data_IF_149201985055
#
_entry.id   IF_149201985055
#
_cell.length_a   1.000
_cell.length_b   1.000
_cell.length_c   1.000
_cell.angle_alpha   90.00
_cell.angle_beta   90.00
_cell.angle_gamma   90.00
#
_symmetry.space_group_name_H-M   'P 1'
#
loop_
_entity.id
_entity.type
_entity.pdbx_description
1 polymer ?
#
# COMPACT_ATOMS: atom_id res chain seq x y z
N UNK A 1 2.24 -13.34 9.15
CA UNK A 1 1.04 -12.99 8.27
C UNK A 1 1.23 -11.63 8.91
N UNK A 2 0.67 -10.88 7.89
CA UNK A 2 1.15 -9.26 7.84
C UNK A 2 0.12 -9.00 7.26
N UNK A 3 -1.02 -8.39 8.01
CA UNK A 3 -1.87 -7.58 7.78
C UNK A 3 -1.03 -5.85 7.94
N UNK A 4 -1.53 -5.27 7.02
CA UNK A 4 -0.82 -3.93 7.27
C UNK A 4 -2.63 -3.21 8.32
N UNK A 5 -2.53 -3.61 9.44
CA UNK A 5 -3.18 -2.65 10.00
C UNK A 5 -1.94 -2.42 11.52
N UNK A 6 -1.45 -1.00 11.23
CA UNK A 6 -1.13 0.13 12.79
C UNK A 6 -0.59 -0.53 13.63
N UNK A 7 0.01 -1.51 14.40
CA UNK A 7 0.26 -1.95 15.57
C UNK A 7 1.94 -2.93 14.97
N UNK A 8 2.94 -2.51 15.86
CA UNK A 8 4.13 -2.29 16.25
C UNK A 8 5.06 -2.60 17.25
N UNK A 9 4.85 -4.20 17.62
CA UNK A 9 5.74 -4.28 18.52
C UNK A 9 7.06 -5.32 17.96
N UNK A 10 8.07 -4.80 18.32
CA UNK A 10 9.95 -5.38 18.82
C UNK A 10 9.90 -6.76 18.31
N UNK A 11 12.03 -6.35 18.44
CA UNK A 11 12.69 -7.50 18.20
C UNK A 11 13.05 -8.72 17.53
N UNK A 12 14.00 -8.04 16.67
CA UNK A 12 15.45 -8.95 16.33
C UNK A 12 15.79 -9.12 15.05
N UNK A 13 16.54 -7.96 14.84
CA UNK A 13 17.08 -8.01 13.17
C UNK A 13 18.40 -7.63 13.52
N UNK A 14 19.24 -8.93 13.05
CA UNK A 14 20.94 -8.88 12.93
C UNK A 14 21.48 -7.24 12.60
N UNK A 15 22.25 -6.88 13.24
CA UNK A 15 22.81 -5.72 12.99
C UNK A 15 23.11 -4.94 11.81
N UNK A 16 23.06 -3.90 11.31
CA UNK A 16 23.05 -3.20 9.96
C UNK A 16 24.15 -3.49 8.86
N UNK A 17 25.54 -4.15 10.06
CA UNK A 17 26.61 -4.23 9.55
C UNK A 17 26.34 -5.65 8.64
N UNK A 18 25.83 -6.51 8.95
CA UNK A 18 25.15 -8.15 8.80
C UNK A 18 24.38 -8.43 7.73
N UNK A 19 23.60 -7.53 7.90
CA UNK A 19 22.49 -7.42 6.50
C UNK A 19 23.17 -7.16 5.39
N UNK A 20 24.16 -5.92 5.54
CA UNK A 20 24.34 -5.22 4.29
C UNK A 20 26.02 -6.29 3.97
N UNK A 21 26.20 -7.15 4.99
CA UNK A 21 27.05 -8.15 4.36
C UNK A 21 26.53 -9.63 3.49
N UNK A 22 25.04 -9.59 4.30
CA UNK A 22 24.72 -10.54 3.40
C UNK A 22 24.11 -10.11 2.09
N UNK A 23 24.03 -8.95 2.13
CA UNK A 23 22.62 -8.39 0.36
C UNK A 23 24.03 -7.77 -0.39
N UNK A 24 25.33 -7.66 0.16
CA UNK A 24 26.32 -7.43 -1.21
C UNK A 24 26.68 -9.01 -1.41
N UNK A 25 26.84 -9.98 -0.68
CA UNK A 25 27.21 -11.78 -1.10
C UNK A 25 26.17 -12.06 -1.97
N UNK A 26 24.88 -11.69 -2.51
CA UNK A 26 24.15 -12.17 -3.45
C UNK A 26 24.01 -11.27 -4.46
N UNK A 27 24.19 -10.06 -4.41
CA UNK A 27 24.46 -8.74 -5.82
C UNK A 27 22.97 -8.02 -5.64
N UNK A 28 22.22 -8.28 -4.39
CA UNK A 28 21.65 -7.69 -3.87
C UNK A 28 21.56 -6.38 -3.06
N UNK A 29 22.48 -5.63 -4.21
CA UNK A 29 22.35 -3.69 -4.35
C UNK A 29 20.88 -3.02 -5.00
N UNK A 30 19.24 -3.22 -3.76
CA UNK A 30 18.50 -2.65 -4.34
C UNK A 30 18.54 -0.92 -3.82
N UNK A 31 19.65 -0.11 -3.25
CA UNK A 31 19.73 0.70 -2.82
C UNK A 31 19.54 1.67 -3.79
N UNK A 32 19.64 1.36 -5.35
CA UNK A 32 20.14 1.95 -6.62
C UNK A 32 18.80 2.68 -7.79
N UNK A 33 17.56 2.64 -6.90
CA UNK A 33 16.44 2.75 -8.03
C UNK A 33 15.90 3.54 -6.97
N UNK A 34 15.91 4.49 -6.11
CA UNK A 34 14.78 5.46 -5.48
C UNK A 34 16.03 6.72 -6.22
N UNK A 35 15.19 7.51 -6.89
CA UNK A 35 15.75 9.01 -7.53
C UNK A 35 15.63 9.64 -6.59
N UNK A 36 16.83 10.42 -5.97
CA UNK A 36 17.10 11.16 -4.61
C UNK A 36 16.90 11.80 -4.32
N UNK A 37 15.28 11.87 -4.35
CA UNK A 37 13.86 13.04 -3.72
C UNK A 37 13.66 12.71 -2.61
N UNK A 38 13.67 11.05 -2.76
CA UNK A 38 12.71 10.67 -1.28
C UNK A 38 13.32 10.05 -0.17
N UNK A 39 14.78 9.62 -0.91
CA UNK A 39 15.88 8.89 0.25
C UNK A 39 15.85 9.49 1.77
N UNK A 40 15.68 10.54 1.75
CA UNK A 40 16.07 11.49 3.09
C UNK A 40 14.61 11.22 4.35
N UNK A 41 13.59 11.03 3.97
CA UNK A 41 12.01 10.86 4.81
C UNK A 41 11.79 9.26 5.01
N UNK A 42 12.71 8.04 4.31
CA UNK A 42 12.70 7.03 5.70
C UNK A 42 13.60 7.37 6.38
N UNK A 43 13.03 7.07 8.20
CA UNK A 43 13.22 6.86 8.89
C UNK A 43 13.52 5.41 9.54
N UNK A 44 12.51 4.20 9.28
CA UNK A 44 12.30 3.57 9.51
C UNK A 44 12.84 2.10 8.24
N UNK A 45 12.65 1.10 8.72
CA UNK A 45 13.08 -0.18 8.18
C UNK A 45 11.72 -1.14 7.98
N UNK A 46 10.38 -0.49 8.16
CA UNK A 46 9.42 -1.61 7.48
C UNK A 46 9.00 -1.66 6.24
N UNK A 47 8.56 -2.60 5.67
CA UNK A 47 8.66 -2.90 4.17
C UNK A 47 7.19 -1.74 4.00
N UNK A 48 6.19 -1.64 4.78
CA UNK A 48 5.03 -0.20 4.76
C UNK A 48 5.81 0.99 4.03
N UNK A 49 6.97 1.42 5.20
CA UNK A 49 7.37 2.86 4.85
C UNK A 49 8.27 2.38 3.51
N UNK A 50 8.67 1.75 2.75
CA UNK A 50 9.76 1.53 1.86
C UNK A 50 8.71 1.33 0.64
N UNK A 51 7.14 0.43 0.67
CA UNK A 51 6.09 0.88 -0.03
C UNK A 51 5.77 2.22 0.01
N UNK A 52 5.37 3.06 1.20
CA UNK A 52 5.09 4.54 0.94
C UNK A 52 5.73 5.31 0.57
N UNK A 53 7.37 4.81 0.25
CA UNK A 53 7.81 6.06 -0.63
C UNK A 53 9.02 5.50 -1.75
N UNK A 54 7.98 4.31 -2.35
CA UNK A 54 8.08 4.06 -3.51
C UNK A 54 7.05 4.72 -4.09
N UNK A 55 5.69 4.89 -2.80
CA UNK A 55 4.45 5.35 -3.66
C UNK A 55 4.47 7.11 -4.10
N UNK A 56 5.15 7.40 -3.26
CA UNK A 56 5.34 9.74 -3.30
C UNK A 56 6.87 9.33 -4.71
N UNK A 57 7.62 8.67 -4.97
CA UNK A 57 8.25 8.28 -6.39
C UNK A 57 7.77 8.11 -7.32
N UNK A 58 6.67 7.33 -7.07
CA UNK A 58 5.88 6.65 -8.18
C UNK A 58 5.03 8.10 -8.90
N UNK A 59 4.26 8.71 -7.66
CA UNK A 59 3.86 9.62 -7.79
C UNK A 59 4.09 11.51 -8.45
N UNK A 60 5.36 11.03 -7.67
CA UNK A 60 5.83 12.44 -8.29
C UNK A 60 6.46 11.77 -10.15
N UNK A 61 6.69 10.80 -10.47
CA UNK A 61 6.78 10.33 -12.04
C UNK A 61 5.63 10.89 -12.78
N UNK A 62 4.70 10.30 -12.18
CA UNK A 62 3.03 10.36 -13.09
C UNK A 62 2.48 11.46 -12.63
N UNK A 63 2.99 12.87 -12.15
CA UNK A 63 1.99 14.39 -12.44
C UNK A 63 1.84 14.47 -10.52
N UNK A 64 1.73 13.61 -9.91
CA UNK A 64 0.35 14.12 -9.11
C UNK A 64 -0.33 13.32 -9.40
N UNK A 65 -0.97 12.09 -10.54
CA UNK A 65 -2.04 11.58 -10.61
C UNK A 65 -1.79 9.98 -9.69
N UNK A 66 -2.75 9.49 -8.68
CA UNK A 66 -3.02 8.82 -7.65
C UNK A 66 -3.38 7.15 -8.23
N UNK A 67 -3.91 7.29 -8.61
CA UNK A 67 -4.43 6.16 -9.63
C UNK A 67 -3.51 5.43 -10.09
N UNK A 68 -2.16 6.25 -10.95
CA UNK A 68 -0.86 5.88 -11.74
C UNK A 68 -0.58 5.52 -10.67
N UNK A 69 0.29 6.40 -10.00
CA UNK A 69 1.14 6.22 -8.78
C UNK A 69 1.11 4.52 -7.95
N UNK A 70 -0.21 4.24 -7.83
CA UNK A 70 -0.94 3.56 -6.66
C UNK A 70 -0.43 2.09 -7.83
N UNK A 71 -0.75 2.41 -9.00
CA UNK A 71 -1.19 1.72 -10.06
C UNK A 71 0.66 1.10 -10.21
N UNK A 72 1.78 1.97 -10.29
CA UNK A 72 2.96 1.52 -10.88
C UNK A 72 3.75 1.17 -9.47
N UNK A 73 2.92 1.46 -8.41
CA UNK A 73 3.44 1.29 -7.43
C UNK A 73 3.49 -0.64 -7.01
N UNK A 74 2.29 -1.01 -7.25
CA UNK A 74 1.66 -2.16 -7.24
C UNK A 74 2.65 -2.84 -8.44
N UNK A 75 2.86 -2.73 -9.72
CA UNK A 75 3.51 -3.34 -10.89
C UNK A 75 5.05 -3.36 -10.14
N UNK A 76 5.58 -2.55 -9.65
CA UNK A 76 6.80 -2.46 -9.00
C UNK A 76 6.84 -3.41 -7.87
N UNK A 77 6.23 -4.11 -6.81
CA UNK A 77 5.99 -4.92 -6.06
C UNK A 77 5.71 -5.82 -6.71
N UNK A 78 5.03 -6.25 -7.65
CA UNK A 78 4.71 -7.65 -8.69
C UNK A 78 6.22 -8.01 -9.62
N UNK A 79 7.02 -7.17 -9.91
CA UNK A 79 7.99 -6.96 -10.43
C UNK A 79 9.16 -7.88 -9.64
N UNK A 80 9.37 -6.93 -8.75
CA UNK A 80 10.44 -7.62 -7.45
C UNK A 80 9.73 -8.91 -6.67
N UNK A 81 8.69 -9.36 -6.55
CA UNK A 81 8.02 -10.13 -6.20
C UNK A 81 7.78 -11.94 -7.24
N UNK A 82 7.54 -11.63 -8.55
CA UNK A 82 7.22 -12.54 -8.66
C UNK A 82 8.55 -13.60 -9.42
N UNK A 83 9.65 -13.01 -9.42
CA UNK A 83 10.87 -13.79 -9.74
C UNK A 83 11.51 -14.76 -8.12
N UNK A 84 11.07 -14.20 -7.13
CA UNK A 84 11.56 -14.62 -5.79
C UNK A 84 10.26 -15.96 -5.34
N UNK A 85 9.52 -16.13 -5.75
CA UNK A 85 7.89 -16.55 -5.30
C UNK A 85 7.48 -15.80 -3.85
N UNK A 86 7.82 -14.50 -3.95
CA UNK A 86 7.07 -13.93 -2.45
C UNK A 86 5.56 -13.53 -2.86
N UNK A 87 5.32 -13.72 -1.32
CA UNK A 87 3.66 -13.28 -1.47
C UNK A 87 3.81 -12.08 -0.88
N UNK A 88 2.67 -11.45 -1.56
CA UNK A 88 3.00 -9.91 -1.21
C UNK A 88 1.19 -9.50 -0.85
N UNK A 89 1.18 -8.91 0.11
CA UNK A 89 -0.60 -8.46 0.77
C UNK A 89 -0.30 -7.53 0.72
N UNK A 90 -1.55 -6.29 -0.48
CA UNK A 90 -0.66 -4.96 -0.51
C UNK A 90 -2.59 -4.29 -0.38
N UNK A 91 -3.13 -4.16 1.14
CA UNK A 91 -3.61 -3.61 1.35
C UNK A 91 -3.64 -2.24 1.42
N UNK A 92 -3.46 -1.48 1.13
CA UNK A 92 -2.97 0.11 1.15
C UNK A 92 -4.12 1.07 1.25
N UNK A 93 -3.73 2.34 2.09
CA UNK A 93 -4.86 3.48 2.09
C UNK A 93 -3.80 4.69 2.51
N UNK A 94 -4.19 5.29 1.32
CA UNK A 94 -3.03 6.76 1.21
C UNK A 94 -4.53 8.26 1.54
N UNK A 95 -3.96 9.12 2.33
CA UNK A 95 -4.87 10.25 2.25
C UNK A 95 -4.01 11.38 2.26
N UNK A 96 -4.29 12.33 1.67
CA UNK A 96 -3.72 13.96 2.00
C UNK A 96 -4.06 14.66 2.89
N UNK A 97 -5.87 14.72 3.16
CA UNK A 97 -6.82 14.95 3.59
C UNK A 97 -7.85 15.63 2.87
N UNK A 98 -8.15 15.47 1.29
CA UNK A 98 -8.55 15.78 0.59
C UNK A 98 -8.92 14.62 -0.35
N UNK A 99 -8.63 13.85 -0.41
CA UNK A 99 -8.90 12.79 -1.30
C UNK A 99 -8.10 11.65 -0.89
N UNK A 100 -8.44 10.45 -1.11
CA UNK A 100 -8.15 9.03 -0.38
C UNK A 100 -8.36 8.45 -1.73
N UNK A 101 -7.27 7.37 -1.36
CA UNK A 101 -7.05 6.51 -2.40
C UNK A 101 -6.90 5.22 -1.54
N UNK A 102 -6.77 3.43 -1.87
CA UNK A 102 -7.35 2.42 -1.65
C UNK A 102 -6.78 1.37 -2.60
N UNK A 103 -6.18 0.18 -2.12
CA UNK A 103 -6.10 -1.02 -2.93
C UNK A 103 -6.59 -2.02 -1.81
N UNK A 104 -6.87 -3.50 -2.62
CA UNK A 104 -7.15 -4.52 -2.07
C UNK A 104 -6.41 -5.46 -2.92
N UNK A 105 -5.23 -5.58 -2.78
CA UNK A 105 -4.37 -6.35 -3.91
C UNK A 105 -3.20 -7.69 -3.13
N UNK A 106 -3.44 -8.49 -3.63
CA UNK A 106 -2.19 -9.67 -3.27
C UNK A 106 -1.20 -10.23 -4.46
N UNK A 107 -0.42 -10.74 -4.36
CA UNK A 107 0.45 -11.61 -5.68
C UNK A 107 0.67 -13.02 -4.65
N UNK A 108 0.31 -14.10 -5.09
CA UNK A 108 0.36 -15.35 -4.52
C UNK A 108 -0.03 -15.59 -3.19
N UNK A 109 -1.10 -14.97 -3.30
CA UNK A 109 -2.01 -15.30 -1.68
C UNK A 109 -2.98 -14.93 -2.03
N UNK A 110 -4.78 -14.84 -1.93
CA UNK A 110 -5.74 -13.96 -1.21
C UNK A 110 -5.26 -12.63 -0.42
N UNK A 111 -5.53 -11.36 -0.95
CA UNK A 111 -5.70 -10.27 -0.28
C UNK A 111 -6.62 -10.34 1.25
N UNK A 112 -6.06 -9.95 2.61
CA UNK A 112 -6.54 -9.51 3.76
C UNK A 112 -8.09 -8.57 3.32
N UNK A 113 -9.74 -9.25 4.19
CA UNK A 113 -10.24 -8.33 3.80
C UNK A 113 -10.58 -7.17 4.25
N UNK A 114 -11.38 -5.98 2.95
CA UNK A 114 -11.04 -4.93 3.35
C UNK A 114 -12.87 -4.38 2.92
N UNK A 115 -13.35 -3.28 3.28
CA UNK A 115 -14.99 -3.36 3.38
C UNK A 115 -14.86 -1.34 3.14
N UNK A 116 -15.71 -1.07 2.58
CA UNK A 116 -16.37 0.45 2.38
C UNK A 116 -17.28 0.28 3.07
N UNK A 117 -17.99 1.83 3.51
CA UNK A 117 -19.53 2.14 3.89
C UNK A 117 -19.52 3.66 3.56
N UNK A 118 -20.45 4.24 2.70
CA UNK A 118 -20.52 5.80 2.39
C UNK A 118 -21.81 6.05 3.04
N UNK A 119 -22.01 7.37 3.18
CA UNK A 119 -23.27 7.86 4.64
C UNK A 119 -23.86 6.99 5.53
N UNK A 120 -23.41 7.09 6.41
CA UNK A 120 -23.66 6.02 7.78
C UNK A 120 -24.31 7.02 8.10
N UNK A 121 -25.33 6.15 8.97
CA UNK A 121 -26.82 7.31 9.83
C UNK A 121 -25.74 8.10 10.67
N UNK A 122 -24.74 7.30 11.57
CA UNK A 122 -23.86 8.66 12.44
C UNK A 122 -22.96 8.99 11.97
N UNK A 123 -22.85 8.73 10.65
CA UNK A 123 -21.54 9.40 10.11
C UNK A 123 -21.87 9.88 8.15
N UNK A 124 -22.93 10.90 8.54
CA UNK A 124 -23.23 11.46 7.01
C UNK A 124 -22.47 12.36 6.29
N UNK A 125 -22.32 12.35 5.05
CA UNK A 125 -21.61 12.82 4.06
C UNK A 125 -20.13 12.28 4.23
N UNK A 126 -19.82 10.84 4.51
CA UNK A 126 -18.40 10.21 4.57
C UNK A 126 -18.88 9.23 3.90
N UNK A 127 -17.53 8.62 3.38
CA UNK A 127 -16.83 7.18 3.14
C UNK A 127 -15.90 6.88 4.39
N UNK A 128 -16.06 5.49 4.43
CA UNK A 128 -15.24 4.69 5.45
C UNK A 128 -14.97 3.59 4.80
N UNK A 129 -13.52 3.08 4.82
CA UNK A 129 -12.46 2.22 4.25
C UNK A 129 -12.35 1.63 5.77
N UNK A 130 -12.70 -0.43 5.85
CA UNK A 130 -11.85 -0.93 7.13
C UNK A 130 -11.85 -2.08 7.07
N UNK A 131 -11.35 -2.74 7.64
CA UNK A 131 -10.73 -4.12 7.34
C UNK A 131 -11.78 -5.31 7.62
N UNK A 132 -12.70 -4.39 8.16
CA UNK A 132 -13.81 -5.69 9.02
C UNK A 132 -14.95 -3.83 9.14
N UNK A 133 -16.43 -4.26 9.16
CA UNK A 133 -17.22 -4.14 9.43
C UNK A 133 -17.21 -3.66 10.87
N UNK A 134 -17.11 -2.02 11.59
CA UNK A 134 -17.02 -1.54 12.54
C UNK A 134 -18.50 -1.62 13.64
N UNK A 135 -19.94 -1.63 12.90
CA UNK A 135 -20.60 -1.20 13.45
C UNK A 135 -21.57 -1.71 12.61
N UNK A 136 -23.09 -1.78 12.60
CA UNK A 136 -24.15 -2.27 11.98
C UNK A 136 -24.50 -1.16 10.84
N UNK A 137 -24.65 -1.23 9.95
CA UNK A 137 -24.75 -0.73 8.54
C UNK A 137 -24.53 -1.41 6.98
N UNK A 138 -25.06 -0.58 6.06
CA UNK A 138 -24.45 -1.15 5.00
C UNK A 138 -23.09 -1.07 4.09
N UNK A 139 -22.50 -1.64 4.66
CA UNK A 139 -20.59 -2.29 4.59
C UNK A 139 -21.14 -3.14 3.21
N UNK A 140 -20.18 -2.87 2.54
CA UNK A 140 -19.46 -3.36 0.91
C UNK A 140 -18.89 -4.16 0.84
N UNK A 141 -18.42 -5.15 0.42
CA UNK A 141 -16.92 -6.02 0.47
C UNK A 141 -16.07 -4.83 -0.66
N UNK A 142 -15.06 -4.85 -0.77
CA UNK A 142 -13.74 -4.49 -1.06
C UNK A 142 -13.63 -5.14 -2.35
N UNK A 143 -13.44 -5.19 -3.51
CA UNK A 143 -13.74 -6.24 -4.52
C UNK A 143 -11.80 -6.45 -4.65
N UNK A 144 -11.58 -8.09 -4.56
CA UNK A 144 -9.87 -8.19 -4.75
C UNK A 144 -9.71 -7.99 -6.48
N UNK A 145 -8.47 -7.82 -5.68
CA UNK A 145 -7.34 -6.88 -7.35
C UNK A 145 -8.00 -5.90 -7.59
N UNK A 146 -8.58 -4.87 -6.63
CA UNK A 146 -8.92 -3.71 -7.47
C UNK A 146 -8.65 -2.49 -6.36
N UNK A 147 -8.70 -1.12 -6.95
CA UNK A 147 -8.37 -0.04 -6.15
C UNK A 147 -9.93 1.11 -6.45
N UNK A 148 -10.01 1.85 -5.22
CA UNK A 148 -11.05 2.88 -4.95
C UNK A 148 -10.41 3.91 -5.02
N UNK A 149 -10.94 5.57 -5.27
CA UNK A 149 -10.62 7.05 -5.22
C UNK A 149 -11.96 7.17 -4.47
N UNK A 150 -11.94 8.01 -3.75
CA UNK A 150 -12.37 8.93 -3.11
C UNK A 150 -11.95 10.59 -2.98
N UNK A 151 -12.99 11.69 -4.00
CA UNK A 151 -12.22 12.84 -3.50
C UNK A 151 -13.44 13.73 -2.17
N UNK A 152 -13.29 14.85 -2.91
CA UNK A 152 -13.68 15.94 -2.03
C UNK A 152 -15.19 15.59 -1.86
N UNK A 153 -15.73 15.18 -3.53
CA UNK A 153 -17.12 15.28 -3.60
C UNK A 153 -17.90 13.93 -2.97
N UNK A 154 -16.93 13.08 -2.20
CA UNK A 154 -17.32 11.57 -1.65
C UNK A 154 -17.53 10.53 -2.87
N UNK A 155 -17.35 10.68 -4.51
CA UNK A 155 -17.79 10.09 -4.92
C UNK A 155 -16.73 8.84 -4.78
N UNK A 156 -17.02 7.21 -5.00
CA UNK A 156 -16.42 6.19 -5.45
C UNK A 156 -16.10 6.18 -6.68
N UNK A 157 -14.78 5.75 -7.12
CA UNK A 157 -14.64 5.05 -8.24
C UNK A 157 -13.81 4.05 -7.94
N UNK A 158 -13.78 3.46 -9.01
CA UNK A 158 -13.87 1.99 -8.07
C UNK A 158 -12.76 1.21 -9.90
N UNK A 159 -11.64 0.95 -9.73
CA UNK A 159 -10.97 0.38 -11.24
C UNK A 159 -10.35 -1.14 -10.77
N UNK A 160 -10.23 -2.13 -11.46
CA UNK A 160 -10.04 -2.78 -11.60
C UNK A 160 -7.78 -3.11 -11.51
N UNK A 161 -7.32 -3.90 -10.78
CA UNK A 161 -6.06 -3.93 -11.04
C UNK A 161 -5.84 -4.88 -12.28
N UNK A 162 -5.12 -4.64 -12.93
CA UNK A 162 -4.75 -6.26 -13.90
C UNK A 162 -3.05 -5.69 -14.06
N UNK A 163 -2.73 -6.74 -13.33
CA UNK A 163 -0.91 -6.76 -13.25
C UNK A 163 -0.29 -8.50 -13.50
#
# INVERSE_FOLDING_TARGET
>A
MVAVVLSLLWRQVPSLRELNRMLARENLLWAKAVKDTVDHKIEGTTDSEHIFALFLNELAAVDGNWEQALEATLKTLFKLAKPYGVKVLANIVISDGNQLIASRYAIGSTPPSLYWLQNAPHFPNSVIIASEPLFPGNWNPFPESSMICVGEDLKINMHPIDL
#
